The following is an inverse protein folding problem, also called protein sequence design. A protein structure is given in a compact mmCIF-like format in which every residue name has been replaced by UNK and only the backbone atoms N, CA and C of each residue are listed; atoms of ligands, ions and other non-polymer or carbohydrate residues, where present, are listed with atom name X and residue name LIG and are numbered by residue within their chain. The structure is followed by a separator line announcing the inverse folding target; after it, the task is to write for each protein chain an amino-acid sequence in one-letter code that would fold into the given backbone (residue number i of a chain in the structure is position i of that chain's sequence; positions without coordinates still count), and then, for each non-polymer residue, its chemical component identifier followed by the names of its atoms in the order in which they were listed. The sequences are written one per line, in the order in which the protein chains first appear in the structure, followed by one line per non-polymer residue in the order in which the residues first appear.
data_IF_995462011238
#
_entry.id   IF_995462011238
#
_cell.length_a   1.000
_cell.length_b   1.000
_cell.length_c   1.000
_cell.angle_alpha   90.00
_cell.angle_beta   90.00
_cell.angle_gamma   90.00
#
_symmetry.space_group_name_H-M   'P 1'
#
loop_
_entity.id
_entity.type
_entity.pdbx_description
1 polymer ?
#
# COMPACT_ATOMS: atom_id res chain seq x y z
N UNK A 1 -31.51 9.45 67.10
CA UNK A 1 -30.31 10.05 66.21
C UNK A 1 -30.68 9.23 64.40
N UNK A 2 -30.87 10.40 63.90
CA UNK A 2 -30.75 9.53 62.62
C UNK A 2 -29.52 9.83 61.80
N UNK A 3 -28.81 8.67 61.23
CA UNK A 3 -27.61 8.23 60.47
C UNK A 3 -28.04 9.11 59.06
N UNK A 4 -27.38 9.81 58.01
CA UNK A 4 -27.79 10.25 56.80
C UNK A 4 -26.18 9.50 56.13
N UNK A 5 -26.53 8.24 55.18
CA UNK A 5 -25.44 7.94 54.37
C UNK A 5 -25.45 8.84 52.98
N UNK A 6 -24.22 9.76 52.90
CA UNK A 6 -23.93 10.32 51.44
C UNK A 6 -23.80 9.47 50.78
N UNK A 7 -24.25 9.17 49.86
CA UNK A 7 -23.81 8.29 48.55
C UNK A 7 -23.25 9.10 47.37
N UNK A 8 -21.78 9.02 47.28
CA UNK A 8 -21.32 9.36 46.23
C UNK A 8 -20.98 8.60 45.15
N UNK A 9 -22.39 9.28 43.98
CA UNK A 9 -21.36 8.88 42.52
C UNK A 9 -20.47 8.91 42.12
N UNK A 10 -19.68 8.04 41.86
CA UNK A 10 -18.48 8.09 40.54
C UNK A 10 -18.96 8.70 39.24
N UNK A 11 -18.64 9.43 38.84
CA UNK A 11 -19.03 9.61 37.11
C UNK A 11 -17.83 9.11 36.67
N UNK A 12 -17.70 7.91 36.29
CA UNK A 12 -16.74 7.43 35.04
C UNK A 12 -17.06 8.24 33.60
N UNK A 13 -16.33 8.87 33.49
CA UNK A 13 -16.49 10.17 31.92
C UNK A 13 -15.38 9.04 31.00
N UNK A 14 -16.15 8.39 30.27
CA UNK A 14 -15.95 7.36 28.77
C UNK A 14 -14.78 8.48 27.96
N UNK A 15 -14.04 8.99 28.00
CA UNK A 15 -12.92 9.67 26.78
C UNK A 15 -12.94 8.94 26.00
N UNK A 16 -13.65 8.99 25.07
CA UNK A 16 -13.39 8.26 23.73
C UNK A 16 -12.67 9.41 22.72
N UNK A 17 -11.65 8.60 22.77
CA UNK A 17 -10.65 8.86 21.71
C UNK A 17 -10.63 8.81 20.39
N UNK A 18 -11.26 9.55 19.78
CA UNK A 18 -11.64 9.52 18.18
C UNK A 18 -10.17 9.81 17.87
N UNK A 19 -9.59 8.99 17.46
CA UNK A 19 -8.88 8.85 16.22
C UNK A 19 -8.97 9.67 15.04
N UNK A 20 -8.64 11.04 15.20
CA UNK A 20 -8.76 12.03 14.01
C UNK A 20 -8.00 11.79 12.82
N UNK A 21 -8.38 11.35 11.50
CA UNK A 21 -7.57 10.57 10.77
C UNK A 21 -7.07 12.46 9.86
N UNK A 22 -5.65 12.27 9.76
CA UNK A 22 -5.16 13.41 9.79
C UNK A 22 -5.25 13.75 7.87
N UNK A 23 -6.05 14.61 7.65
CA UNK A 23 -6.38 15.17 6.21
C UNK A 23 -5.20 16.09 6.28
N UNK A 24 -4.37 16.21 5.18
CA UNK A 24 -3.91 17.23 4.89
C UNK A 24 -4.98 17.51 3.90
N UNK A 25 -4.60 19.75 3.97
CA UNK A 25 -5.65 20.91 3.47
C UNK A 25 -5.69 20.66 1.64
N UNK A 26 -5.02 19.36 1.32
CA UNK A 26 -4.82 19.06 -0.01
C UNK A 26 -5.32 18.23 -1.01
N UNK A 27 -6.49 17.61 0.36
CA UNK A 27 -7.04 15.88 -0.35
C UNK A 27 -5.97 14.70 -0.04
N UNK A 28 -5.06 15.00 0.31
CA UNK A 28 -4.46 13.23 0.73
C UNK A 28 -5.08 12.69 1.95
N UNK A 29 -5.15 11.44 2.09
CA UNK A 29 -5.31 11.00 3.69
C UNK A 29 -4.34 9.97 4.17
N UNK A 30 -3.85 9.55 4.87
CA UNK A 30 -2.82 8.81 5.22
C UNK A 30 -3.35 7.14 5.62
N UNK A 31 -2.88 6.01 4.94
CA UNK A 31 -3.43 5.10 4.72
C UNK A 31 -2.80 4.11 6.13
N UNK A 32 -2.02 4.77 6.48
CA UNK A 32 -0.54 3.93 7.41
C UNK A 32 -0.89 5.45 8.61
N UNK A 33 -0.58 5.08 9.73
CA UNK A 33 -0.68 6.09 10.54
C UNK A 33 0.66 6.06 11.90
N UNK A 34 1.72 5.92 11.06
CA UNK A 34 2.95 5.48 11.47
C UNK A 34 2.97 4.48 13.12
N UNK A 35 2.28 3.98 13.64
CA UNK A 35 2.13 3.52 14.77
C UNK A 35 1.80 1.62 14.66
N UNK A 36 0.09 1.74 13.97
CA UNK A 36 0.14 0.45 13.88
C UNK A 36 -0.62 0.01 12.47
N UNK A 37 -0.72 -1.42 12.50
CA UNK A 37 -1.59 -1.80 11.15
C UNK A 37 -3.11 -2.15 11.36
N UNK A 38 -3.60 -1.45 12.43
CA UNK A 38 -4.88 -1.66 12.74
C UNK A 38 -5.35 -1.52 11.48
N UNK A 39 -5.28 -0.42 10.65
CA UNK A 39 -5.97 -0.41 9.10
C UNK A 39 -5.59 -1.05 8.01
N UNK A 40 -4.80 -2.36 8.34
CA UNK A 40 -4.47 -3.48 7.48
C UNK A 40 -4.51 -4.77 7.63
N UNK A 41 -4.73 -5.55 6.55
CA UNK A 41 -4.95 -7.11 7.15
C UNK A 41 -3.56 -8.11 6.02
N UNK A 42 -3.11 -9.12 7.29
CA UNK A 42 -1.96 -10.11 6.43
C UNK A 42 -3.09 -11.34 6.14
N UNK A 43 -2.09 -12.03 5.08
CA UNK A 43 -2.66 -13.46 4.92
C UNK A 43 -2.03 -14.54 6.05
N UNK A 44 -1.16 -14.96 5.14
CA UNK A 44 -0.37 -16.16 5.34
C UNK A 44 1.05 -15.50 5.87
N UNK A 45 2.11 -15.84 6.91
CA UNK A 45 3.22 -15.30 7.00
C UNK A 45 2.96 -13.58 7.36
N UNK A 46 2.51 -13.41 8.47
CA UNK A 46 1.83 -12.26 8.85
C UNK A 46 3.34 -11.82 9.92
N UNK A 47 4.28 -12.53 10.37
CA UNK A 47 5.30 -12.30 10.57
C UNK A 47 6.25 -11.22 9.59
N UNK A 48 6.47 -11.01 8.68
CA UNK A 48 6.80 -10.57 7.54
C UNK A 48 6.64 -9.21 7.36
N UNK A 49 5.78 -8.63 8.25
CA UNK A 49 5.49 -7.27 8.53
C UNK A 49 5.73 -6.89 9.72
N UNK A 50 6.18 -5.69 9.96
CA UNK A 50 5.80 -5.17 11.77
C UNK A 50 6.38 -3.36 11.36
N UNK A 51 5.83 -3.11 12.24
CA UNK A 51 5.96 -1.76 12.55
C UNK A 51 7.17 -1.29 13.58
N UNK A 52 8.40 -0.54 12.67
CA UNK A 52 9.01 -0.28 13.71
C UNK A 52 10.04 1.36 13.34
N UNK A 53 10.39 1.99 13.75
CA UNK A 53 10.43 3.53 13.85
C UNK A 53 9.59 4.97 13.10
N UNK A 54 8.08 4.30 13.24
CA UNK A 54 7.31 5.26 11.84
C UNK A 54 6.79 4.19 10.60
N UNK A 55 7.68 3.36 10.30
CA UNK A 55 7.78 2.56 9.43
C UNK A 55 7.34 1.16 9.15
N UNK A 56 6.24 0.95 8.19
CA UNK A 56 6.18 -0.50 7.74
C UNK A 56 7.63 -1.20 7.26
N UNK A 57 8.14 -2.27 8.26
CA UNK A 57 9.30 -2.89 7.56
C UNK A 57 8.67 -4.40 7.07
N UNK A 58 9.72 -4.86 5.74
CA UNK A 58 8.70 -5.93 5.02
C UNK A 58 10.25 -6.86 5.44
N UNK A 59 9.84 -7.58 6.06
CA UNK A 59 11.28 -8.99 5.46
C UNK A 59 10.47 -10.11 5.70
N UNK A 60 10.75 -11.69 5.38
CA UNK A 60 9.97 -12.72 5.55
C UNK A 60 9.69 -13.21 4.39
N UNK A 61 8.99 -14.20 4.85
CA UNK A 61 8.11 -14.99 3.67
C UNK A 61 7.57 -13.78 2.73
N UNK A 62 6.99 -15.11 1.59
CA UNK A 62 5.82 -14.40 0.81
C UNK A 62 4.69 -14.13 1.60
N UNK A 63 3.92 -13.37 1.26
CA UNK A 63 3.24 -12.42 1.95
C UNK A 63 2.46 -10.87 1.52
N UNK A 64 1.40 -11.07 1.98
CA UNK A 64 1.10 -9.58 1.60
C UNK A 64 0.17 -8.59 2.49
N UNK A 65 0.25 -7.52 2.49
CA UNK A 65 0.01 -6.66 3.75
C UNK A 65 -1.43 -5.95 2.53
N UNK A 66 -2.78 -6.23 2.88
CA UNK A 66 -3.84 -5.24 2.14
C UNK A 66 -4.64 -4.60 3.02
N UNK A 67 -4.31 -3.20 2.53
CA UNK A 67 -5.17 -1.75 3.01
C UNK A 67 -7.07 -2.47 3.55
N UNK A 68 -7.07 -2.16 4.88
CA UNK A 68 -8.37 -2.70 5.22
C UNK A 68 -9.07 -1.75 5.96
N UNK A 69 -9.02 -0.80 5.96
CA UNK A 69 -9.67 0.73 6.26
C UNK A 69 -10.74 0.93 5.96
N UNK A 70 -11.49 2.14 6.34
CA UNK A 70 -12.50 2.79 6.31
C UNK A 70 -12.37 3.59 4.93
N UNK A 71 -10.96 4.36 4.41
CA UNK A 71 -11.63 5.03 3.75
C UNK A 71 -11.80 4.63 2.22
N UNK A 72 -13.22 4.87 1.50
CA UNK A 72 -14.15 4.40 0.68
C UNK A 72 -14.18 3.23 0.72
N UNK A 73 -14.15 2.53 1.76
CA UNK A 73 -15.02 1.08 2.21
C UNK A 73 -13.30 0.30 1.60
N UNK A 74 -11.77 0.79 1.55
CA UNK A 74 -11.02 0.02 1.38
C UNK A 74 -11.33 -0.33 -0.51
N UNK A 75 -11.99 0.41 -1.12
CA UNK A 75 -12.37 0.07 -2.62
C UNK A 75 -12.04 2.11 -3.50
N UNK A 76 -11.16 1.65 -4.42
CA UNK A 76 -10.30 2.72 -4.80
C UNK A 76 -10.65 2.21 -6.19
N UNK A 77 -11.25 3.64 -6.97
CA UNK A 77 -11.10 3.23 -9.07
C UNK A 77 -10.48 4.09 -9.44
N UNK A 78 -10.60 5.92 -8.97
CA UNK A 78 -9.67 6.36 -9.66
C UNK A 78 -9.06 7.62 -8.23
N UNK A 79 -7.47 7.78 -8.49
CA UNK A 79 -7.20 8.06 -7.24
C UNK A 79 -5.49 8.31 -7.48
N UNK A 80 -5.01 9.47 -6.45
CA UNK A 80 -3.48 9.13 -6.31
C UNK A 80 -3.05 8.49 -5.63
N UNK A 81 -2.06 7.33 -5.22
CA UNK A 81 -1.40 6.99 -4.37
C UNK A 81 0.23 7.26 -3.56
N UNK A 82 0.86 7.46 -3.39
CA UNK A 82 2.00 8.02 -2.71
C UNK A 82 2.77 7.03 -1.59
N UNK A 83 3.38 6.42 -1.54
CA UNK A 83 4.26 6.03 -0.62
C UNK A 83 6.33 6.20 -0.81
N UNK A 84 6.91 6.84 0.62
CA UNK A 84 7.99 6.61 1.07
C UNK A 84 8.86 5.43 0.82
N UNK A 85 9.70 4.92 -0.09
CA UNK A 85 10.04 3.34 -0.05
C UNK A 85 11.22 3.49 0.12
N UNK A 86 12.25 3.05 0.89
CA UNK A 86 13.48 2.41 0.90
C UNK A 86 13.61 1.05 0.86
N UNK A 87 14.44 0.23 -0.53
CA UNK A 87 15.31 -0.94 -0.44
C UNK A 87 16.36 -1.25 0.12
N UNK A 88 16.44 -2.47 0.94
CA UNK A 88 18.03 -2.55 1.02
C UNK A 88 18.68 -3.52 -0.18
N UNK A 89 19.63 -3.82 -0.25
CA UNK A 89 20.38 -4.46 -1.73
C UNK A 89 19.90 -5.75 -1.20
N UNK A 90 19.13 -6.18 -2.70
CA UNK A 90 18.92 -7.31 -3.40
C UNK A 90 17.67 -7.58 -2.86
N UNK A 91 17.14 -6.44 -2.55
CA UNK A 91 14.88 -6.47 -2.13
C UNK A 91 14.30 -6.57 -3.23
N UNK A 92 13.48 -7.30 -3.24
CA UNK A 92 12.20 -7.47 -3.87
C UNK A 92 11.15 -7.07 -3.43
N UNK A 93 10.22 -6.57 -3.90
CA UNK A 93 8.65 -5.91 -3.35
C UNK A 93 8.00 -5.38 -4.05
N UNK A 94 6.26 -5.17 -3.80
CA UNK A 94 5.99 -4.38 -5.08
C UNK A 94 4.40 -3.76 -4.37
N UNK A 95 3.54 -2.88 -4.96
CA UNK A 95 2.44 -2.24 -4.34
C UNK A 95 1.79 -2.48 -5.51
N UNK A 96 0.66 -3.64 -4.94
CA UNK A 96 -0.55 -3.38 -5.62
C UNK A 96 -1.48 -2.66 -5.58
N UNK A 97 -2.62 -2.35 -6.77
CA UNK A 97 -3.73 -1.60 -6.74
C UNK A 97 -4.75 -2.01 -7.65
N UNK A 98 -6.14 -1.87 -7.26
CA UNK A 98 -7.36 -2.63 -7.44
C UNK A 98 -7.24 -3.99 -7.16
N UNK A 99 -6.96 -4.38 -6.05
CA UNK A 99 -6.64 -5.63 -5.67
C UNK A 99 -7.92 -5.97 -4.64
N UNK A 100 -7.90 -7.07 -4.12
CA UNK A 100 -8.56 -7.73 -3.06
C UNK A 100 -8.35 -8.18 -1.87
N UNK A 101 -8.65 -8.53 -0.77
CA UNK A 101 -7.80 -9.65 0.39
C UNK A 101 -7.51 -10.75 -0.39
N UNK A 102 -6.59 -11.63 -0.33
CA UNK A 102 -6.43 -12.89 -0.66
C UNK A 102 -5.65 -13.34 0.65
N UNK A 103 -5.86 -15.01 1.12
CA UNK A 103 -5.04 -15.35 1.83
C UNK A 103 -3.43 -15.93 2.13
N UNK A 104 -3.20 -16.40 0.68
CA UNK A 104 -2.34 -16.76 0.40
C UNK A 104 -1.99 -16.98 -0.95
N UNK A 105 -0.55 -16.96 -1.42
CA UNK A 105 -0.35 -16.66 -3.03
C UNK A 105 -0.06 -15.26 -3.25
N UNK A 106 0.36 -14.75 -4.62
CA UNK A 106 0.21 -13.91 -5.42
C UNK A 106 -1.02 -12.94 -5.30
N UNK A 107 -1.57 -12.04 -5.64
CA UNK A 107 -2.86 -11.48 -5.40
C UNK A 107 -2.99 -11.39 -7.15
N UNK A 108 -3.72 -11.97 -7.57
CA UNK A 108 -4.55 -12.66 -9.00
C UNK A 108 -5.19 -11.08 -9.43
N UNK A 109 -5.75 -10.67 -8.83
CA UNK A 109 -6.32 -9.18 -9.17
C UNK A 109 -5.70 -8.15 -8.71
N UNK A 110 -5.59 -6.80 -10.19
CA UNK A 110 -5.36 -5.69 -10.22
C UNK A 110 -3.99 -5.65 -10.91
N UNK A 111 -3.24 -4.91 -10.32
CA UNK A 111 -1.75 -4.25 -11.04
C UNK A 111 -0.96 -4.21 -9.78
N UNK A 112 0.22 -4.51 -10.49
CA UNK A 112 1.38 -4.21 -9.59
C UNK A 112 2.24 -3.26 -10.31
N UNK A 113 3.05 -2.17 -9.06
CA UNK A 113 3.95 -1.95 -9.17
C UNK A 113 5.22 -2.14 -8.56
N UNK A 114 6.68 -2.41 -9.49
CA UNK A 114 7.66 -2.86 -8.90
C UNK A 114 8.25 -2.62 -8.04
N UNK A 115 9.12 -3.10 -6.87
CA UNK A 115 9.73 -2.20 -6.23
C UNK A 115 11.30 -3.14 -6.10
N UNK A 116 11.97 -2.76 -6.86
CA UNK A 116 13.13 -3.69 -7.13
C UNK A 116 14.79 -2.80 -7.93
N UNK A 117 15.30 -2.29 -6.89
CA UNK A 117 16.45 -1.68 -7.30
C UNK A 117 17.75 -2.59 -8.15
N UNK A 118 17.79 -3.47 -7.44
CA UNK A 118 19.19 -4.53 -7.41
C UNK A 118 18.95 -5.96 -7.50
N UNK A 119 17.81 -6.49 -7.03
CA UNK A 119 17.66 -7.45 -6.86
C UNK A 119 17.45 -8.60 -8.40
N UNK A 120 17.51 -9.65 -8.82
CA UNK A 120 18.01 -10.22 -10.34
C UNK A 120 17.12 -10.65 -10.91
N UNK A 121 15.97 -10.44 -10.61
CA UNK A 121 14.79 -9.90 -11.57
C UNK A 121 14.96 -8.81 -12.35
N UNK A 122 14.97 -8.33 -13.72
CA UNK A 122 15.30 -7.56 -14.46
C UNK A 122 14.10 -5.94 -14.54
N UNK A 123 12.77 -6.11 -13.92
CA UNK A 123 11.88 -5.50 -14.04
C UNK A 123 12.29 -4.24 -12.41
N UNK A 124 12.18 -3.19 -12.76
CA UNK A 124 13.22 -2.40 -11.95
C UNK A 124 12.04 -1.68 -11.35
N UNK A 125 12.08 -0.77 -10.17
CA UNK A 125 11.12 0.06 -9.58
C UNK A 125 10.63 1.13 -10.23
N UNK A 126 9.12 0.81 -10.31
CA UNK A 126 8.34 1.58 -11.28
C UNK A 126 7.82 0.72 -12.41
N UNK A 127 7.91 -0.08 -12.60
CA UNK A 127 7.22 -1.10 -13.53
C UNK A 127 6.00 -1.20 -13.78
N UNK A 128 4.82 -0.80 -14.22
CA UNK A 128 3.63 -2.05 -14.39
C UNK A 128 3.99 -3.37 -14.75
N UNK A 129 4.02 -4.17 -13.85
CA UNK A 129 4.72 -5.09 -13.79
C UNK A 129 4.19 -6.32 -14.60
N UNK A 130 4.85 -7.05 -15.57
CA UNK A 130 4.48 -7.57 -16.98
C UNK A 130 3.55 -7.10 -17.92
N UNK A 131 3.58 -5.43 -17.48
CA UNK A 131 2.20 -4.77 -18.34
C UNK A 131 3.11 -3.86 -19.37
N UNK A 132 4.28 -2.84 -18.80
CA UNK A 132 4.98 -2.19 -19.27
C UNK A 132 6.09 -2.07 -18.28
N UNK A 133 7.56 -2.55 -18.32
CA UNK A 133 8.62 -2.55 -17.65
C UNK A 133 9.30 -2.14 -17.68
N UNK A 134 10.26 -1.10 -16.81
CA UNK A 134 11.34 -0.45 -16.86
C UNK A 134 12.47 -1.01 -16.52
N UNK A 135 13.66 -0.79 -17.14
CA UNK A 135 14.56 -1.57 -17.35
C UNK A 135 16.09 -0.97 -16.56
N UNK A 136 16.52 0.49 -16.43
CA UNK A 136 16.97 1.20 -16.14
C UNK A 136 16.46 1.54 -14.30
N UNK A 137 17.49 1.67 -13.92
CA UNK A 137 17.75 1.75 -12.16
C UNK A 137 17.38 3.47 -12.12
N UNK A 138 16.74 4.00 -11.85
CA UNK A 138 16.06 5.72 -11.20
C UNK A 138 16.44 5.65 -9.99
N UNK A 139 16.23 5.03 -9.05
CA UNK A 139 16.91 5.06 -7.46
C UNK A 139 17.82 4.09 -7.00
N UNK A 140 18.63 4.11 -5.75
CA UNK A 140 19.12 3.27 -5.62
C UNK A 140 18.76 2.74 -4.17
N UNK A 141 19.46 1.42 -3.50
CA UNK A 141 19.52 0.66 -2.41
C UNK A 141 19.74 1.77 -0.96
N UNK A 142 19.17 1.67 -0.22
CA UNK A 142 19.27 2.18 1.08
C UNK A 142 19.66 3.23 1.04
N UNK A 143 18.11 4.48 0.34
CA UNK A 143 18.18 5.60 0.08
C UNK A 143 16.37 5.94 -0.12
N UNK A 144 16.36 6.94 0.24
CA UNK A 144 14.52 7.06 0.60
C UNK A 144 14.33 7.72 -0.90
N UNK A 145 13.28 7.35 -1.50
CA UNK A 145 12.33 7.90 -2.60
C UNK A 145 10.99 7.54 -2.25
N UNK A 146 10.27 8.69 -3.51
CA UNK A 146 8.63 8.89 -3.29
C UNK A 146 8.44 8.09 -4.12
N UNK A 147 7.55 6.64 -4.35
CA UNK A 147 6.38 6.26 -5.50
C UNK A 147 5.47 6.51 -5.54
N UNK A 148 4.81 7.08 -6.92
CA UNK A 148 3.51 7.34 -6.88
C UNK A 148 2.90 6.50 -7.85
N UNK A 149 1.61 6.24 -8.05
CA UNK A 149 0.72 5.53 -8.83
C UNK A 149 -0.70 6.72 -9.15
N UNK A 150 -0.79 6.85 -10.44
CA UNK A 150 -2.21 7.70 -10.27
C UNK A 150 -3.05 6.72 -11.53
N UNK A 151 -3.70 6.78 -11.20
CA UNK A 151 -5.15 6.26 -11.92
C UNK A 151 -6.35 6.85 -12.49
N UNK A 152 -6.76 7.02 -13.27
CA UNK A 152 -8.34 7.86 -13.87
C UNK A 152 -8.71 7.20 -14.91
N UNK A 153 -9.56 6.68 -14.95
CA UNK A 153 -10.69 5.61 -15.89
C UNK A 153 -9.77 4.95 -16.31
N UNK A 154 -9.01 4.73 -17.77
CA UNK A 154 -8.08 3.42 -18.17
C UNK A 154 -6.69 3.78 -18.10
N UNK A 155 -5.93 4.80 -17.45
CA UNK A 155 -4.94 5.74 -17.50
C UNK A 155 -4.08 5.02 -16.46
N UNK A 156 -2.86 4.55 -16.01
CA UNK A 156 -2.10 4.10 -15.01
C UNK A 156 -0.64 5.17 -15.59
N UNK A 157 -0.17 5.79 -14.54
CA UNK A 157 1.06 6.68 -14.41
C UNK A 157 1.51 5.89 -13.06
N UNK A 158 3.07 5.56 -13.76
CA UNK A 158 3.90 5.46 -12.66
C UNK A 158 5.32 6.26 -12.23
N UNK A 159 5.37 6.48 -10.74
CA UNK A 159 6.62 8.11 -10.85
C UNK A 159 7.39 7.26 -10.04
N UNK A 160 8.42 7.79 -10.42
CA UNK A 160 9.52 7.80 -8.95
C UNK A 160 10.10 9.56 -8.55
N UNK A 161 9.88 10.18 -7.49
CA UNK A 161 10.46 11.26 -6.67
C UNK A 161 9.74 11.89 -8.29
N UNK A 162 8.23 12.00 -8.82
CA UNK A 162 7.82 12.76 -9.86
C UNK A 162 8.49 12.63 -11.04
N UNK A 163 9.09 12.13 -11.24
CA UNK A 163 9.49 11.39 -12.74
C UNK A 163 9.15 10.48 -13.02
N UNK A 164 8.02 10.84 -13.92
CA UNK A 164 7.24 9.59 -15.19
C UNK A 164 8.14 7.98 -15.66
N UNK A 165 7.66 7.03 -15.07
CA UNK A 165 8.57 5.99 -15.97
C UNK A 165 7.71 5.22 -16.60
N UNK A 166 6.21 5.07 -16.18
CA UNK A 166 5.38 4.45 -16.71
C UNK A 166 4.18 5.13 -17.52
N UNK A 167 3.76 5.41 -18.74
CA UNK A 167 2.43 6.03 -18.80
C UNK A 167 1.21 4.90 -19.70
N UNK A 168 0.37 4.28 -18.77
CA UNK A 168 -0.05 3.23 -19.29
C UNK A 168 -1.70 3.48 -19.87
N UNK A 169 -2.43 3.30 -20.72
CA UNK A 169 -3.55 3.05 -21.20
C UNK A 169 -4.06 1.75 -21.30
N UNK A 170 -4.94 1.15 -20.73
CA UNK A 170 -5.78 0.02 -20.87
C UNK A 170 -6.58 -0.03 -21.97
N UNK A 171 -6.46 -1.28 -23.41
CA UNK A 171 -7.50 -0.93 -24.27
C UNK A 171 -8.51 -1.67 -24.04
N UNK A 172 -9.79 -1.35 -24.81
CA UNK A 172 -11.00 -1.96 -24.47
C UNK A 172 -11.17 -3.17 -24.14
N UNK A 173 -10.57 -4.36 -24.92
CA UNK A 173 -10.80 -5.31 -25.07
C UNK A 173 -9.62 -6.27 -24.81
N UNK A 174 -8.72 -5.93 -23.83
CA UNK A 174 -7.36 -6.05 -22.96
C UNK A 174 -7.64 -7.87 -22.74
N UNK A 175 -6.68 -8.43 -23.58
CA UNK A 175 -6.54 -9.94 -23.12
C UNK A 175 -5.16 -9.94 -22.71
N UNK A 176 -5.05 -10.86 -21.26
CA UNK A 176 -4.29 -11.11 -20.99
C UNK A 176 -3.82 -12.56 -20.71
N UNK A 177 -2.45 -12.99 -20.27
CA UNK A 177 -1.83 -14.36 -20.84
C UNK A 177 -2.86 -15.12 -19.82
N UNK A 178 -2.51 -16.31 -19.65
CA UNK A 178 -3.08 -17.47 -18.11
C UNK A 178 -2.23 -17.18 -17.08
N UNK A 179 -3.24 -17.10 -15.84
CA UNK A 179 -2.64 -16.76 -14.41
C UNK A 179 -2.73 -15.10 -14.40
N UNK A 180 -2.80 -14.22 -15.46
CA UNK A 180 -2.34 -12.84 -15.20
C UNK A 180 -4.45 -11.80 -15.70
N UNK A 181 -4.76 -12.76 -15.81
CA UNK A 181 -6.47 -12.15 -16.36
C UNK A 181 -7.13 -11.83 -15.48
N UNK A 182 -6.42 -11.22 -13.99
CA UNK A 182 -7.24 -10.13 -13.06
C UNK A 182 -6.43 -9.43 -13.19
N UNK A 183 -5.25 -8.58 -14.19
CA UNK A 183 -4.69 -7.32 -14.11
C UNK A 183 -5.05 -6.69 -15.00
N UNK A 184 -6.37 -5.92 -14.83
CA UNK A 184 -7.12 -5.84 -15.23
C UNK A 184 -7.59 -4.13 -14.43
N UNK A 185 -7.82 -2.78 -15.45
CA UNK A 185 -8.58 -2.13 -14.63
C UNK A 185 -10.18 -2.25 -14.21
N UNK A 186 -10.41 -1.86 -12.61
CA UNK A 186 -11.52 -1.90 -12.38
C UNK A 186 -11.33 -1.38 -10.90
N UNK A 187 -12.05 -1.88 -9.40
CA UNK A 187 -11.76 -1.08 -8.23
C UNK A 187 -11.43 -2.27 -7.26
N UNK A 188 -10.27 -1.88 -5.73
CA UNK A 188 -9.86 -2.32 -5.10
C UNK A 188 -9.09 -2.16 -3.75
N UNK A 189 -8.79 -2.37 -3.19
CA UNK A 189 -7.75 -1.75 -2.29
C UNK A 189 -6.51 -1.53 -2.79
N UNK A 190 -5.06 -1.49 -1.90
CA UNK A 190 -3.79 -2.15 -2.05
C UNK A 190 -3.25 -2.80 -1.30
N UNK A 191 -2.24 -3.46 -1.79
CA UNK A 191 -1.07 -4.01 -0.81
C UNK A 191 0.32 -3.80 -1.11
N UNK A 192 0.83 -4.35 -0.17
CA UNK A 192 2.38 -4.35 -0.36
C UNK A 192 3.01 -5.76 -0.09
N UNK A 193 3.56 -6.12 -0.75
CA UNK A 193 4.58 -7.16 -1.20
C UNK A 193 5.41 -7.69 -0.05
N UNK A 194 5.50 -8.64 0.95
CA UNK A 194 7.16 -9.55 1.24
C UNK A 194 7.30 -10.17 0.49
N UNK A 195 8.06 -10.28 -0.57
CA UNK A 195 8.60 -11.24 -1.49
C UNK A 195 9.36 -12.27 -1.21
N UNK A 196 10.42 -12.38 -0.39
CA UNK A 196 10.92 -13.46 0.44
C UNK A 196 11.88 -13.26 1.50
N UNK A 197 12.55 -13.64 2.27
CA UNK A 197 13.25 -13.42 3.60
C UNK A 197 14.63 -12.72 3.48
N UNK A 198 15.37 -12.84 1.65
CA UNK A 198 16.39 -11.85 2.05
C UNK A 198 16.06 -10.29 1.44
N UNK A 199 14.50 -10.25 0.93
CA UNK A 199 14.21 -8.80 0.72
C UNK A 199 13.95 -8.11 1.93
N UNK A 200 14.55 -6.99 2.16
CA UNK A 200 13.97 -6.29 3.17
C UNK A 200 13.42 -4.91 2.52
N UNK A 201 12.08 -4.25 3.31
CA UNK A 201 11.64 -3.28 2.02
C UNK A 201 11.07 -2.24 3.76
N UNK A 202 11.63 -0.88 3.18
CA UNK A 202 10.71 0.00 4.51
C UNK A 202 9.52 0.48 3.39
N UNK A 203 9.04 1.17 4.16
CA UNK A 203 7.80 1.92 3.78
C UNK A 203 7.14 3.00 4.80
N UNK A 204 6.68 4.40 4.47
CA UNK A 204 6.15 5.28 5.47
C UNK A 204 5.69 6.16 4.30
N UNK A 205 4.60 6.93 5.41
CA UNK A 205 3.84 8.16 4.83
C UNK A 205 2.76 7.86 3.46
N UNK A 206 2.72 6.47 3.67
CA UNK A 206 1.64 6.10 2.88
C UNK A 206 0.24 6.30 2.72
N UNK A 207 -0.13 7.11 1.47
CA UNK A 207 -1.11 8.02 1.49
C UNK A 207 -1.91 7.71 0.22
N UNK A 208 -2.98 8.46 -0.05
CA UNK A 208 -4.16 8.21 -1.02
C UNK A 208 -4.84 9.41 -1.44
N UNK A 209 -4.66 10.17 -2.11
CA UNK A 209 -6.11 11.03 -3.01
C UNK A 209 -7.08 10.35 -3.95
N UNK A 210 -8.17 9.92 -3.04
CA UNK A 210 -9.00 10.01 -4.04
C UNK A 210 -9.76 10.97 -5.12
N UNK A 211 -9.75 10.33 -6.51
CA UNK A 211 -10.45 11.04 -7.17
C UNK A 211 -11.82 11.07 -8.02
N UNK A 212 -12.77 12.20 -8.66
CA UNK A 212 -13.74 11.45 -9.11
C UNK A 212 -13.86 10.47 -10.00
N UNK A 213 -15.06 9.79 -9.54
CA UNK A 213 -15.12 8.66 -11.33
C UNK A 213 -15.53 9.10 -12.55
#
# INVERSE_FOLDING_TARGET
MKKFITFWGITIVLVSCAVTKKMANDGWVYLFDGKTLNNWKVGDNAASFKVENGMIVVNGNVAHLFYDGDIKNHEFKNFEFKADVMTMPGANSGIYFHTQFQQSSWPLKGYEVQVNNSQSDWRRTGSLYGIQDVKEVYVRDSTWYTESIKVVGKKIITMINDKILVEYTEPDNVKREAGNEGRVISKGTFALQGHDPNSKVYYKNIRVKVLPD
#
